data_IF_586423166936
#
_entry.id   IF_586423166936
#
_cell.length_a   1.000
_cell.length_b   1.000
_cell.length_c   1.000
_cell.angle_alpha   90.00
_cell.angle_beta   90.00
_cell.angle_gamma   90.00
#
_symmetry.space_group_name_H-M   'P 1'
#
loop_
_entity.id
_entity.type
_entity.pdbx_description
1 polymer ?
#
# COMPACT_ATOMS: atom_id res chain seq x y z
N UNK A 1 -10.06 -15.00 17.32
CA UNK A 1 -10.60 -14.75 18.99
C UNK A 1 -11.82 -15.82 19.19
N UNK A 2 -11.13 -16.77 19.90
CA UNK A 2 -12.08 -18.05 20.55
C UNK A 2 -13.65 -17.60 21.45
N UNK A 3 -14.58 -17.74 20.70
CA UNK A 3 -15.88 -17.61 21.36
C UNK A 3 -15.72 -18.46 22.23
N UNK A 4 -15.65 -18.07 23.14
CA UNK A 4 -16.09 -18.87 24.97
C UNK A 4 -17.28 -18.91 24.98
N UNK A 5 -17.98 -20.05 25.54
CA UNK A 5 -19.18 -19.70 25.67
C UNK A 5 -19.31 -20.28 27.54
N UNK A 6 -20.80 -20.14 28.11
CA UNK A 6 -20.78 -20.03 29.51
C UNK A 6 -20.37 -21.31 30.01
N UNK A 7 -20.43 -22.75 29.17
CA UNK A 7 -19.34 -24.06 30.03
C UNK A 7 -17.85 -23.54 30.16
N UNK A 8 -17.29 -23.42 29.08
CA UNK A 8 -15.52 -22.60 29.08
C UNK A 8 -15.43 -21.95 30.46
N UNK A 9 -16.33 -20.83 30.78
CA UNK A 9 -15.96 -19.87 31.99
C UNK A 9 -16.60 -20.87 33.33
N UNK A 10 -17.31 -21.87 33.30
CA UNK A 10 -17.75 -22.72 34.62
C UNK A 10 -16.79 -23.39 35.36
N UNK A 11 -15.15 -23.31 34.79
CA UNK A 11 -14.03 -24.10 35.14
C UNK A 11 -13.06 -23.13 35.98
N UNK A 12 -11.98 -23.59 36.52
CA UNK A 12 -10.42 -23.05 36.61
C UNK A 12 -10.84 -21.53 36.88
N UNK A 13 -11.56 -21.02 37.45
CA UNK A 13 -11.60 -19.67 38.20
C UNK A 13 -12.31 -18.55 37.10
N UNK A 14 -12.52 -19.09 36.46
CA UNK A 14 -13.49 -18.01 35.42
C UNK A 14 -15.02 -17.69 35.64
N UNK A 15 -15.66 -18.48 36.41
CA UNK A 15 -16.68 -18.14 37.13
C UNK A 15 -17.22 -17.22 37.47
N UNK A 16 -15.97 -16.15 38.38
CA UNK A 16 -16.34 -15.46 38.49
C UNK A 16 -16.20 -14.27 37.64
N UNK A 17 -15.99 -14.05 36.61
CA UNK A 17 -16.20 -13.46 35.48
C UNK A 17 -17.47 -13.17 34.97
N UNK A 18 -18.33 -14.23 34.98
CA UNK A 18 -19.73 -14.46 34.82
C UNK A 18 -20.31 -13.99 35.72
N UNK A 19 -20.06 -13.88 36.76
CA UNK A 19 -20.57 -13.59 38.15
C UNK A 19 -20.44 -12.03 37.72
N UNK A 20 -19.14 -11.13 37.39
CA UNK A 20 -19.03 -9.70 37.40
C UNK A 20 -19.98 -9.07 36.39
N UNK A 21 -19.31 -10.22 34.74
CA UNK A 21 -20.09 -9.56 33.37
C UNK A 21 -21.79 -9.88 33.04
N UNK A 22 -21.98 -10.85 33.60
CA UNK A 22 -23.26 -11.40 33.45
C UNK A 22 -22.98 -12.89 32.38
N UNK A 23 -23.05 -13.17 31.06
CA UNK A 23 -22.85 -13.70 30.27
C UNK A 23 -21.37 -13.75 29.26
N UNK A 24 -21.19 -14.94 29.04
CA UNK A 24 -20.03 -15.36 28.42
C UNK A 24 -19.96 -14.76 27.17
N UNK A 25 -20.68 -14.36 26.65
CA UNK A 25 -20.95 -13.21 25.49
C UNK A 25 -20.39 -11.72 25.92
N UNK A 26 -21.02 -11.13 27.20
CA UNK A 26 -20.03 -9.95 27.85
C UNK A 26 -19.06 -9.70 27.80
N UNK A 27 -18.65 -11.17 28.51
CA UNK A 27 -17.08 -10.88 28.90
C UNK A 27 -16.12 -11.11 27.86
N UNK A 28 -16.70 -11.98 26.15
CA UNK A 28 -15.99 -11.66 25.50
C UNK A 28 -15.87 -10.90 24.53
N UNK A 29 -17.12 -9.63 24.53
CA UNK A 29 -16.87 -8.22 23.83
C UNK A 29 -16.25 -7.55 24.88
N UNK A 30 -16.21 -7.51 26.10
CA UNK A 30 -15.37 -7.02 26.88
C UNK A 30 -14.16 -7.14 26.83
N UNK A 31 -13.49 -8.59 26.97
CA UNK A 31 -11.83 -8.95 26.86
C UNK A 31 -11.88 -8.41 25.17
N UNK A 32 -12.26 -8.47 24.16
CA UNK A 32 -12.35 -7.96 22.56
C UNK A 32 -11.94 -6.27 22.90
N UNK A 33 -13.15 -5.95 23.59
CA UNK A 33 -12.64 -4.30 23.09
C UNK A 33 -11.16 -3.72 24.36
N UNK A 34 -11.14 -4.39 25.50
CA UNK A 34 -9.79 -3.83 26.35
C UNK A 34 -8.74 -4.36 25.56
N UNK A 35 -8.64 -5.57 24.44
CA UNK A 35 -7.66 -5.83 23.77
C UNK A 35 -7.44 -5.21 23.02
N UNK A 36 -8.61 -4.73 21.89
CA UNK A 36 -8.62 -3.81 20.91
C UNK A 36 -7.95 -2.54 21.32
N UNK A 37 -8.12 -2.05 21.98
CA UNK A 37 -7.92 -0.35 23.11
C UNK A 37 -6.32 -1.00 23.51
N UNK A 38 -5.51 -2.47 24.25
CA UNK A 38 -4.26 -2.72 24.14
C UNK A 38 -3.18 -2.58 23.04
N UNK A 39 -3.72 -3.14 21.82
CA UNK A 39 -2.76 -4.05 20.57
C UNK A 39 -2.72 -2.33 19.63
N UNK A 40 -3.67 -1.85 19.86
CA UNK A 40 -3.70 -0.32 18.87
C UNK A 40 -2.73 0.52 19.53
N UNK A 41 -1.85 0.59 20.43
CA UNK A 41 -0.98 1.84 20.09
C UNK A 41 -1.25 2.61 18.68
N UNK A 42 -2.51 2.34 18.42
CA UNK A 42 -3.32 2.59 17.31
C UNK A 42 -3.77 4.06 17.75
N UNK A 43 -2.69 5.10 16.69
CA UNK A 43 -3.07 6.42 17.16
C UNK A 43 -4.28 6.64 17.12
N UNK A 44 -4.83 7.60 17.91
CA UNK A 44 -6.13 8.62 17.76
C UNK A 44 -7.51 7.17 18.51
N UNK A 45 -7.22 5.59 18.58
CA UNK A 45 -8.53 4.53 18.74
C UNK A 45 -9.23 4.51 17.74
N UNK A 46 -10.35 4.13 18.57
CA UNK A 46 -11.26 3.87 17.70
C UNK A 46 -12.04 5.17 17.60
N UNK A 47 -13.04 5.76 16.57
CA UNK A 47 -13.81 6.35 16.71
C UNK A 47 -14.54 6.79 17.62
N UNK A 48 -14.97 7.66 18.55
CA UNK A 48 -15.69 7.88 19.50
C UNK A 48 -15.36 6.48 20.86
N UNK A 49 -14.21 6.18 20.36
CA UNK A 49 -13.90 5.12 22.05
C UNK A 49 -13.99 6.54 23.11
N UNK A 50 -14.44 5.83 24.12
CA UNK A 50 -14.00 6.16 25.73
C UNK A 50 -12.46 6.53 25.67
N UNK A 51 -12.18 7.79 25.95
CA UNK A 51 -10.74 8.49 26.37
C UNK A 51 -10.53 9.01 27.68
N UNK A 52 -11.41 8.61 28.61
CA UNK A 52 -11.53 9.38 30.01
C UNK A 52 -10.45 8.52 30.45
N UNK A 53 -10.22 7.35 30.80
CA UNK A 53 -8.78 6.78 31.81
C UNK A 53 -7.05 6.71 30.75
N UNK A 54 -7.60 6.88 29.64
CA UNK A 54 -6.53 6.96 28.53
C UNK A 54 -6.31 8.09 27.69
N UNK A 55 -6.16 9.32 27.84
CA UNK A 55 -5.87 10.68 27.65
C UNK A 55 -5.11 10.65 26.17
N UNK A 56 -3.76 9.97 25.83
CA UNK A 56 -3.13 9.79 25.14
C UNK A 56 -3.60 9.14 23.78
N UNK A 57 -5.08 8.48 23.62
CA UNK A 57 -5.67 8.49 22.03
C UNK A 57 -6.35 9.68 22.01
N UNK A 58 -6.59 10.46 22.44
CA UNK A 58 -6.82 12.13 22.04
C UNK A 58 -5.21 12.79 21.26
N UNK A 59 -4.34 12.25 21.87
CA UNK A 59 -3.24 13.35 21.16
C UNK A 59 -2.08 11.91 20.73
N UNK A 60 -2.37 10.76 19.86
CA UNK A 60 -1.47 9.81 20.05
C UNK A 60 0.05 10.64 19.45
N UNK A 61 1.12 10.09 20.30
CA UNK A 61 2.35 9.81 19.83
C UNK A 61 2.97 9.91 18.42
N UNK A 62 3.27 10.67 18.05
CA UNK A 62 4.03 10.33 16.79
C UNK A 62 5.15 9.20 17.01
N UNK A 63 4.74 8.43 15.57
CA UNK A 63 5.21 7.11 15.68
C UNK A 63 6.32 7.10 13.96
N UNK A 64 7.03 6.50 14.20
CA UNK A 64 8.15 6.06 12.61
C UNK A 64 7.36 4.54 12.57
N UNK A 65 6.61 5.13 11.19
CA UNK A 65 6.19 3.32 10.68
C UNK A 65 6.55 3.42 9.52
N UNK A 66 7.07 1.72 8.81
CA UNK A 66 7.41 1.57 7.59
C UNK A 66 6.24 0.38 6.98
N UNK A 67 5.70 0.69 5.78
CA UNK A 67 5.02 -0.24 5.11
C UNK A 67 5.77 -0.94 4.47
N UNK A 68 5.65 -2.07 4.18
CA UNK A 68 5.96 -3.22 2.89
C UNK A 68 4.64 -3.43 2.48
N UNK A 69 5.34 -2.52 1.05
CA UNK A 69 4.27 -3.01 0.05
C UNK A 69 5.36 -4.29 -0.91
N UNK A 70 4.99 -5.38 -1.13
CA UNK A 70 5.43 -6.25 -2.40
C UNK A 70 5.40 -5.63 -3.14
N UNK A 71 4.17 -5.32 -4.12
CA UNK A 71 4.35 -4.72 -5.33
C UNK A 71 3.88 -3.05 -5.39
N UNK A 72 4.50 -2.24 -6.12
CA UNK A 72 3.34 -0.90 -6.26
C UNK A 72 2.12 -1.03 -6.34
N UNK A 73 0.60 -0.87 -5.59
CA UNK A 73 -0.40 -0.82 -4.83
C UNK A 73 -0.98 -1.90 -4.06
N UNK A 74 0.04 -2.46 -3.50
CA UNK A 74 -0.25 -3.64 -2.16
C UNK A 74 -0.70 -3.20 -1.02
N UNK A 75 -0.13 -1.58 -0.97
CA UNK A 75 0.05 -0.67 0.61
C UNK A 75 -1.55 -0.09 0.16
N UNK A 76 -2.19 0.31 -0.75
CA UNK A 76 -3.07 0.73 -0.75
C UNK A 76 -3.89 -0.36 -0.63
N UNK A 77 -4.45 -1.15 -1.69
CA UNK A 77 -5.59 -2.47 -1.50
C UNK A 77 -5.58 -2.84 -0.03
N UNK A 78 -4.38 -3.51 0.03
CA UNK A 78 -4.52 -3.94 1.50
C UNK A 78 -5.00 -3.18 2.77
N UNK A 79 -4.30 -2.53 2.91
CA UNK A 79 -4.25 -1.14 4.04
C UNK A 79 -4.32 0.01 3.82
N UNK A 80 -5.14 0.65 2.73
CA UNK A 80 -4.99 2.10 2.47
C UNK A 80 -6.02 2.73 3.39
N UNK A 81 -6.75 2.51 3.81
CA UNK A 81 -7.56 3.19 5.25
C UNK A 81 -6.69 3.16 6.25
N UNK A 82 -6.09 2.13 6.51
CA UNK A 82 -4.80 2.23 7.56
C UNK A 82 -3.94 3.34 7.29
N UNK A 83 -3.18 3.49 6.34
CA UNK A 83 -2.25 3.97 5.62
C UNK A 83 -2.59 5.49 5.52
N UNK A 84 -3.96 5.81 4.91
CA UNK A 84 -4.10 6.84 5.10
C UNK A 84 -4.45 7.35 6.96
N UNK A 85 -5.22 6.64 7.50
CA UNK A 85 -5.20 7.28 8.81
C UNK A 85 -3.85 7.57 9.23
N UNK A 86 -2.88 6.78 9.28
CA UNK A 86 -1.45 7.21 10.35
C UNK A 86 -0.63 8.18 9.37
N UNK A 87 -1.43 8.61 8.22
CA UNK A 87 -0.98 10.47 7.77
C UNK A 87 -1.76 11.24 8.20
N UNK A 88 -2.71 10.92 8.40
CA UNK A 88 -3.76 12.23 9.04
C UNK A 88 -3.70 12.10 11.12
N UNK A 89 -3.32 11.42 11.13
CA UNK A 89 -2.20 11.46 12.84
C UNK A 89 -1.23 12.06 12.70
N UNK A 90 -0.79 12.47 11.51
CA UNK A 90 0.80 13.57 11.88
C UNK A 90 2.19 12.03 12.35
N UNK A 91 1.66 10.72 11.95
CA UNK A 91 2.88 10.04 12.16
C UNK A 91 4.18 10.09 10.79
N UNK A 92 5.07 9.68 11.25
CA UNK A 92 6.28 9.36 10.41
C UNK A 92 6.31 8.56 9.67
N UNK A 93 5.49 8.38 8.16
CA UNK A 93 5.35 7.00 7.66
C UNK A 93 6.04 7.10 6.37
N UNK A 94 6.81 5.99 6.11
CA UNK A 94 7.55 5.26 5.06
C UNK A 94 7.19 4.10 4.31
N UNK A 95 6.61 4.15 3.11
CA UNK A 95 6.38 2.89 1.73
C UNK A 95 7.67 2.28 1.45
N UNK A 96 8.06 1.23 1.51
CA UNK A 96 9.28 0.02 0.64
C UNK A 96 8.46 -0.65 0.10
N UNK A 97 8.56 -0.67 -1.66
CA UNK A 97 8.18 -1.35 -2.62
C UNK A 97 9.04 -2.15 -2.60
N UNK A 98 8.96 -3.65 -2.42
CA UNK A 98 9.82 -4.46 -2.47
C UNK A 98 10.54 -4.95 -4.33
N UNK A 99 9.75 -4.65 -4.96
CA UNK A 99 10.05 -5.23 -6.28
C UNK A 99 9.37 -4.15 -7.15
N UNK A 100 9.77 -4.21 -8.60
CA UNK A 100 9.09 -2.57 -9.90
C UNK A 100 7.67 -3.45 -9.65
N UNK A 101 7.12 -4.62 -9.86
CA UNK A 101 5.89 -4.82 -10.29
C UNK A 101 5.93 -4.69 -11.72
N UNK A 102 6.86 -4.47 -12.63
CA UNK A 102 6.72 -4.24 -14.04
C UNK A 102 5.97 -5.11 -14.70
N UNK A 103 5.85 -6.69 -14.47
CA UNK A 103 5.47 -7.73 -14.97
C UNK A 103 3.66 -7.77 -14.46
N UNK A 104 2.99 -6.90 -14.20
CA UNK A 104 1.56 -6.45 -14.14
C UNK A 104 1.51 -5.40 -14.88
N UNK A 105 2.17 -4.74 -15.99
CA UNK A 105 1.78 -3.54 -16.94
C UNK A 105 1.71 -4.31 -18.27
N UNK A 106 0.87 -4.51 -19.04
CA UNK A 106 0.60 -4.41 -20.32
C UNK A 106 1.08 -3.74 -21.33
N UNK A 107 1.27 -4.65 -22.59
CA UNK A 107 2.46 -3.55 -23.68
C UNK A 107 1.56 -2.58 -24.02
N UNK A 108 0.14 -2.55 -24.18
CA UNK A 108 -0.84 -1.59 -24.76
C UNK A 108 -0.77 -0.11 -23.88
N UNK A 109 -0.12 -0.19 -22.53
CA UNK A 109 -0.14 0.65 -21.56
C UNK A 109 0.98 1.36 -21.78
N UNK A 110 2.14 0.56 -22.17
CA UNK A 110 3.49 1.27 -22.63
C UNK A 110 3.53 1.79 -24.07
N UNK A 111 2.89 1.27 -25.11
CA UNK A 111 2.18 1.89 -26.29
C UNK A 111 1.86 3.34 -26.11
N UNK A 112 0.44 3.44 -25.18
CA UNK A 112 0.07 4.54 -25.03
C UNK A 112 1.16 5.29 -24.22
N UNK A 113 1.90 5.07 -23.40
CA UNK A 113 2.81 6.54 -22.84
C UNK A 113 3.96 6.84 -23.79
N UNK A 114 4.37 5.79 -24.80
CA UNK A 114 5.39 6.03 -25.86
C UNK A 114 4.46 7.04 -26.89
N UNK A 115 3.25 7.12 -27.29
CA UNK A 115 2.85 8.10 -28.27
C UNK A 115 2.41 9.23 -27.36
N UNK A 116 2.18 9.16 -26.05
CA UNK A 116 1.65 10.45 -25.43
C UNK A 116 3.24 11.01 -25.51
N UNK A 117 4.15 10.67 -24.92
CA UNK A 117 5.54 11.51 -24.79
C UNK A 117 6.07 11.95 -25.98
N UNK A 118 6.13 10.81 -27.32
CA UNK A 118 6.25 11.74 -28.56
C UNK A 118 5.48 12.53 -29.57
N UNK A 119 4.16 12.34 -28.82
CA UNK A 119 3.42 14.10 -29.57
C UNK A 119 4.02 15.11 -28.27
N UNK A 120 3.99 15.18 -27.21
CA UNK A 120 4.48 16.00 -26.26
C UNK A 120 6.04 16.64 -26.83
N UNK A 121 6.99 15.82 -27.28
CA UNK A 121 8.38 15.34 -27.47
C UNK A 121 8.67 16.56 -28.75
N UNK A 122 7.68 15.74 -29.68
CA UNK A 122 7.30 16.48 -30.99
C UNK A 122 6.69 18.15 -31.25
N UNK A 123 5.90 18.52 -30.26
CA UNK A 123 5.11 19.69 -30.18
C UNK A 123 6.70 21.01 -29.64
N UNK A 124 7.23 20.58 -28.11
CA UNK A 124 7.89 21.38 -27.62
C UNK A 124 9.47 20.98 -27.55
N UNK A 125 10.11 20.21 -28.27
CA UNK A 125 11.22 19.67 -28.62
C UNK A 125 11.20 19.22 -29.96
N UNK A 126 11.04 19.75 -31.01
CA UNK A 126 10.55 19.51 -32.30
C UNK A 126 11.97 18.86 -32.94
N UNK A 127 12.90 19.50 -32.65
CA UNK A 127 14.56 19.38 -32.99
C UNK A 127 15.10 17.99 -32.44
N UNK A 128 14.65 17.92 -31.36
CA UNK A 128 15.56 16.76 -30.69
C UNK A 128 14.45 15.16 -31.22
N UNK A 129 15.05 14.67 -31.81
CA UNK A 129 14.48 13.34 -32.48
C UNK A 129 14.28 11.37 -31.70
N UNK A 130 15.61 12.10 -30.68
CA UNK A 130 16.12 11.29 -29.94
C UNK A 130 15.33 10.08 -29.18
N UNK A 131 14.71 11.07 -28.46
CA UNK A 131 13.56 10.21 -27.70
C UNK A 131 11.59 9.72 -28.56
N UNK A 132 12.05 10.53 -29.55
CA UNK A 132 10.40 10.07 -30.15
C UNK A 132 10.80 8.90 -31.20
N UNK A 133 12.34 8.79 -32.10
CA UNK A 133 12.61 7.57 -32.75
C UNK A 133 12.96 6.50 -31.57
N UNK A 134 13.23 6.28 -30.65
CA UNK A 134 12.87 5.34 -29.27
C UNK A 134 11.80 5.15 -28.81
N UNK A 135 10.56 5.64 -29.08
CA UNK A 135 9.40 5.69 -28.70
C UNK A 135 9.08 4.77 -30.03
N UNK A 136 9.15 4.94 -31.23
CA UNK A 136 8.46 4.28 -32.23
C UNK A 136 9.07 3.03 -32.44
N UNK A 137 10.58 2.74 -31.81
CA UNK A 137 10.77 1.66 -31.68
C UNK A 137 10.17 0.57 -31.24
N UNK A 138 10.00 1.12 -29.87
CA UNK A 138 9.69 0.13 -28.48
C UNK A 138 8.27 0.25 -29.05
N UNK A 139 7.29 0.65 -29.70
CA UNK A 139 5.82 0.69 -30.56
C UNK A 139 5.79 -0.69 -31.13
N UNK A 140 6.74 -0.52 -32.51
CA UNK A 140 7.22 -0.99 -33.52
C UNK A 140 7.23 -2.92 -33.12
N UNK A 141 8.27 -2.71 -31.73
CA UNK A 141 8.75 -3.66 -31.10
C UNK A 141 7.40 -4.58 -30.34
N UNK A 142 6.82 -4.15 -29.97
CA UNK A 142 5.57 -4.25 -29.07
C UNK A 142 4.94 -4.53 -29.77
N UNK A 143 4.18 -4.01 -30.78
CA UNK A 143 2.98 -4.02 -31.80
C UNK A 143 2.98 -5.75 -32.84
N UNK A 144 4.50 -6.22 -33.48
CA UNK A 144 4.30 -6.91 -34.75
C UNK A 144 5.62 -7.77 -34.02
N UNK A 145 7.08 -7.28 -33.53
CA UNK A 145 8.26 -8.06 -33.11
C UNK A 145 8.10 -8.74 -31.94
N UNK A 146 7.83 -9.18 -31.03
CA UNK A 146 7.24 -9.39 -30.36
C UNK A 146 6.31 -10.64 -30.23
N UNK A 147 5.38 -10.22 -30.67
CA UNK A 147 3.91 -10.79 -30.98
C UNK A 147 4.27 -12.13 -31.98
N UNK A 148 5.07 -11.84 -33.49
CA UNK A 148 5.55 -12.21 -34.63
C UNK A 148 6.91 -13.95 -33.55
N UNK A 149 7.59 -13.49 -32.20
CA UNK A 149 8.79 -14.05 -32.46
C UNK A 149 8.45 -14.91 -30.86
N UNK A 150 7.37 -14.64 -30.36
CA UNK A 150 7.81 -15.06 -28.84
C UNK A 150 8.97 -14.75 -27.87
N UNK A 151 8.57 -13.12 -28.03
CA UNK A 151 10.38 -13.31 -27.84
C UNK A 151 10.39 -12.59 -26.20
N UNK A 152 11.80 -12.38 -25.39
CA UNK A 152 12.17 -11.99 -24.19
C UNK A 152 11.62 -10.77 -24.44
N UNK A 153 10.93 -9.95 -22.88
CA UNK A 153 10.77 -8.70 -22.41
C UNK A 153 12.23 -8.17 -23.02
N UNK A 154 12.16 -6.94 -23.24
CA UNK A 154 13.34 -6.20 -23.78
C UNK A 154 13.68 -5.53 -22.34
N UNK A 155 14.66 -5.11 -21.96
CA UNK A 155 15.46 -4.38 -20.77
C UNK A 155 14.73 -3.21 -20.84
N UNK A 156 14.39 -2.17 -21.93
CA UNK A 156 13.85 -0.74 -22.07
C UNK A 156 12.49 -0.93 -21.99
N UNK A 157 11.77 -2.05 -22.20
CA UNK A 157 10.24 -2.16 -22.25
C UNK A 157 10.70 -2.63 -20.46
N UNK A 158 10.96 -3.10 -19.97
CA UNK A 158 10.77 -3.80 -18.46
C UNK A 158 10.97 -2.07 -17.19
N UNK A 159 11.92 -1.54 -18.00
CA UNK A 159 12.23 0.12 -17.45
C UNK A 159 11.13 0.71 -17.34
N UNK A 160 10.44 0.77 -18.82
CA UNK A 160 9.35 1.56 -18.84
C UNK A 160 8.28 0.92 -17.90
N UNK A 161 7.84 -0.21 -17.79
CA UNK A 161 6.88 -0.63 -17.10
C UNK A 161 7.34 -0.40 -15.61
N UNK A 162 8.41 -0.71 -14.92
CA UNK A 162 8.66 -0.41 -13.68
C UNK A 162 7.91 1.38 -13.59
N UNK A 163 8.57 1.64 -14.64
CA UNK A 163 8.19 3.86 -14.37
C UNK A 163 7.03 4.14 -14.21
N UNK A 164 6.20 3.55 -14.43
CA UNK A 164 4.77 3.33 -14.94
C UNK A 164 4.39 2.90 -13.57
N UNK A 165 4.42 2.21 -13.00
CA UNK A 165 4.42 1.28 -11.64
C UNK A 165 4.41 2.04 -9.95
N UNK A 166 5.86 3.15 -10.07
CA UNK A 166 6.56 3.48 -9.70
C UNK A 166 6.12 5.07 -9.67
N UNK A 167 5.44 5.64 -10.87
CA UNK A 167 4.44 6.78 -10.89
C UNK A 167 2.97 6.63 -10.31
N UNK A 168 2.52 5.56 -10.25
CA UNK A 168 1.33 5.18 -9.96
C UNK A 168 1.36 4.97 -8.02
N UNK A 169 2.30 4.43 -7.86
CA UNK A 169 2.47 4.53 -6.43
C UNK A 169 2.83 5.75 -6.08
N UNK A 170 3.61 5.99 -6.23
CA UNK A 170 4.09 7.81 -5.86
C UNK A 170 2.61 8.74 -5.95
N UNK A 171 2.05 8.78 -6.59
CA UNK A 171 0.45 9.30 -6.82
C UNK A 171 -0.37 8.55 -5.78
N UNK A 172 -0.27 7.23 -5.80
CA UNK A 172 -0.64 6.47 -4.47
C UNK A 172 -0.53 7.09 -2.76
N UNK A 173 0.67 7.11 -2.84
CA UNK A 173 1.61 7.44 -1.48
C UNK A 173 0.95 9.39 -1.19
N UNK A 174 1.14 10.25 -2.52
CA UNK A 174 0.81 11.24 -2.19
C UNK A 174 -1.07 11.43 -1.93
N UNK A 175 -1.46 10.58 -2.49
CA UNK A 175 -3.21 10.89 -2.28
C UNK A 175 -3.57 10.45 -0.53
N UNK A 176 -2.67 9.29 -0.41
CA UNK A 176 -2.78 8.82 1.20
C UNK A 176 -2.02 10.07 2.05
N UNK A 177 -1.69 10.94 1.91
CA UNK A 177 -1.20 11.83 2.64
C UNK A 177 0.83 12.05 2.82
N UNK A 178 1.53 11.47 2.08
CA UNK A 178 2.38 11.42 2.17
C UNK A 178 3.04 13.14 1.56
N UNK A 179 3.55 13.56 2.04
CA UNK A 179 3.77 15.20 1.34
C UNK A 179 5.18 14.65 0.59
N UNK A 180 6.28 14.02 1.26
CA UNK A 180 7.69 14.25 0.67
C UNK A 180 8.08 12.47 0.34
N UNK A 181 8.35 12.75 -1.12
CA UNK A 181 8.98 11.71 -1.59
C UNK A 181 10.10 10.89 -1.30
N UNK A 182 11.34 11.85 -0.23
CA UNK A 182 12.13 10.81 0.31
C UNK A 182 11.54 9.79 1.38
N UNK A 183 9.87 9.73 1.38
CA UNK A 183 9.47 8.54 2.27
C UNK A 183 8.77 7.32 1.51
N UNK A 184 9.32 7.63 0.50
CA UNK A 184 9.00 6.52 -0.61
C UNK A 184 10.05 5.31 -1.09
N UNK A 185 10.47 4.43 -1.05
CA UNK A 185 11.58 3.72 -1.14
C UNK A 185 11.56 2.06 -2.12
N UNK A 186 11.94 2.84 -3.01
CA UNK A 186 11.89 1.48 -4.14
C UNK A 186 13.01 0.49 -4.10
N UNK A 187 12.98 -0.68 -3.95
CA UNK A 187 14.25 -1.04 -3.39
C UNK A 187 14.77 -2.15 -4.58
N UNK A 188 13.68 -2.07 -5.92
CA UNK A 188 14.03 -2.48 -6.55
C UNK A 188 14.56 -4.41 -6.66
N UNK A 189 14.60 -5.64 -5.85
CA UNK A 189 14.62 -6.36 -5.62
C UNK A 189 14.60 -7.47 -6.83
N UNK A 190 15.64 -8.17 -6.83
CA UNK A 190 15.38 -9.20 -8.02
C UNK A 190 14.36 -10.11 -7.76
N UNK A 191 13.00 -9.99 -7.57
CA UNK A 191 11.71 -11.10 -7.39
C UNK A 191 10.43 -10.55 -8.36
N UNK A 192 10.37 -11.71 -9.42
CA UNK A 192 9.06 -11.01 -10.34
C UNK A 192 10.07 -10.07 -11.28
N UNK A 193 11.13 -10.90 -12.01
CA UNK A 193 11.64 -10.05 -12.89
C UNK A 193 11.72 -10.99 -14.43
#
# INVERSE_FOLDING_TARGET
ILKLNNKDYSGDGLGELLALYGSAYNVNIKIFNDIQHTITGWPGGKPNADDTDRPERATPYPKRVLIFSPHPDDDVISMGGTFRRLCDQHHDVHVAYQTSGNIAVGDEEVVRYCEYLRDVCSKYSPSDTTFKDKADEIIRYLRYEKVENDAAERPDVLFMKGTIRREEARHACRYTGIKDDSHIHFLDLPFYE
#
